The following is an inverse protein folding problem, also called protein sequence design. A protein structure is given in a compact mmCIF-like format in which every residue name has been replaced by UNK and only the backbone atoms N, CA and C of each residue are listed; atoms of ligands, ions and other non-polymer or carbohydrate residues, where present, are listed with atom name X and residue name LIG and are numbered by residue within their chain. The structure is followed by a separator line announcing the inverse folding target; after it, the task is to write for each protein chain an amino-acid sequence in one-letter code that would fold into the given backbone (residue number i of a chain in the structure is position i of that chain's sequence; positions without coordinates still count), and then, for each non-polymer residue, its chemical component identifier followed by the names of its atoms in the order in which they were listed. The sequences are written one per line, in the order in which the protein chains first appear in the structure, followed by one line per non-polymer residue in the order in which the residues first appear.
data_IF_292430966195
#
_entry.id   IF_292430966195
#
_cell.length_a   1.000
_cell.length_b   1.000
_cell.length_c   1.000
_cell.angle_alpha   90.00
_cell.angle_beta   90.00
_cell.angle_gamma   90.00
#
_symmetry.space_group_name_H-M   'P 1'
#
loop_
_entity.id
_entity.type
_entity.pdbx_description
1 polymer ?
#
# COMPACT_ATOMS: atom_id res chain seq x y z
N UNK A 1 -5.05 -16.81 -15.88
CA UNK A 1 -5.51 -15.32 -15.73
C UNK A 1 -3.90 -14.38 -15.46
N UNK A 2 -3.77 -13.51 -15.97
CA UNK A 2 -2.82 -13.20 -16.24
C UNK A 2 -2.51 -12.04 -14.66
N UNK A 3 -1.71 -11.87 -13.58
CA UNK A 3 -1.70 -10.99 -12.86
C UNK A 3 -2.16 -9.73 -12.44
N UNK A 4 -2.31 -8.75 -13.91
CA UNK A 4 -3.61 -7.67 -13.80
C UNK A 4 -4.91 -7.81 -13.61
N UNK A 5 -4.97 -9.41 -13.56
CA UNK A 5 -6.60 -9.66 -13.73
C UNK A 5 -6.99 -9.68 -12.38
N UNK A 6 -6.61 -10.00 -11.13
CA UNK A 6 -7.26 -9.55 -10.16
C UNK A 6 -6.91 -8.37 -9.30
N UNK A 7 -5.51 -7.14 -9.58
CA UNK A 7 -5.91 -6.06 -9.43
C UNK A 7 -7.32 -5.54 -10.16
N UNK A 8 -7.47 -5.82 -11.17
CA UNK A 8 -8.59 -5.22 -11.71
C UNK A 8 -10.16 -5.23 -10.73
N UNK A 9 -10.09 -6.41 -10.88
CA UNK A 9 -11.11 -7.14 -10.14
C UNK A 9 -11.38 -6.49 -8.43
N UNK A 10 -10.27 -6.64 -8.13
CA UNK A 10 -10.23 -5.77 -6.50
C UNK A 10 -10.53 -4.50 -6.65
N UNK A 11 -10.13 -3.74 -7.40
CA UNK A 11 -10.74 -2.50 -8.08
C UNK A 11 -12.02 -1.81 -8.60
N UNK A 12 -12.52 -3.05 -9.09
CA UNK A 12 -13.57 -3.01 -9.12
C UNK A 12 -14.82 -3.62 -8.39
N UNK A 13 -14.83 -4.04 -7.22
CA UNK A 13 -15.01 -4.77 -5.96
C UNK A 13 -14.93 -3.37 -4.96
N UNK A 14 -13.92 -2.77 -5.04
CA UNK A 14 -13.55 -1.57 -4.04
C UNK A 14 -14.55 -0.40 -4.55
N UNK A 15 -15.22 -0.19 -5.78
CA UNK A 15 -16.21 0.52 -6.56
C UNK A 15 -16.97 0.43 -6.56
N UNK A 16 -17.29 -0.96 -5.86
CA UNK A 16 -18.79 -1.08 -5.49
C UNK A 16 -19.21 -1.36 -4.26
N UNK A 17 -18.01 -0.68 -3.65
CA UNK A 17 -18.23 -0.84 -1.70
C UNK A 17 -17.71 -2.28 -0.84
N UNK A 18 -17.50 -2.99 -1.52
CA UNK A 18 -17.00 -4.50 -1.19
C UNK A 18 -16.06 -4.53 -0.66
N UNK A 19 -15.36 -3.61 0.05
CA UNK A 19 -13.95 -3.46 0.88
C UNK A 19 -13.21 -4.81 1.25
N UNK A 20 -14.05 -5.70 1.94
CA UNK A 20 -13.51 -6.63 2.45
C UNK A 20 -13.32 -8.14 1.19
N UNK A 21 -13.95 -8.16 -0.17
CA UNK A 21 -13.80 -8.59 -1.24
C UNK A 21 -12.21 -8.06 -1.89
N UNK A 22 -12.05 -6.80 -1.70
CA UNK A 22 -10.95 -6.12 -2.80
C UNK A 22 -9.89 -6.10 -2.11
N UNK A 23 -10.07 -6.11 -0.56
CA UNK A 23 -8.43 -6.17 0.33
C UNK A 23 -8.41 -7.92 -0.04
N UNK A 24 -9.17 -8.63 -0.05
CA UNK A 24 -8.88 -9.95 -0.47
C UNK A 24 -8.10 -10.26 -1.67
N UNK A 25 -8.88 -9.92 -2.59
CA UNK A 25 -7.59 -9.98 -3.86
C UNK A 25 -6.65 -9.38 -4.11
N UNK A 26 -6.40 -7.61 -3.32
CA UNK A 26 -5.27 -6.97 -3.08
C UNK A 26 -4.54 -7.66 -2.84
N UNK A 27 -4.38 -8.36 -1.42
CA UNK A 27 -3.63 -10.05 -1.39
C UNK A 27 -3.25 -10.63 -1.99
N UNK A 28 -4.18 -11.72 -2.68
CA UNK A 28 -4.06 -12.51 -3.90
C UNK A 28 -2.84 -12.13 -4.92
N UNK A 29 -3.55 -10.69 -5.21
CA UNK A 29 -2.53 -9.59 -6.35
C UNK A 29 -1.13 -9.49 -6.09
N UNK A 30 -1.19 -9.44 -4.33
CA UNK A 30 0.20 -8.77 -3.60
C UNK A 30 1.25 -10.49 -4.03
N UNK A 31 0.40 -11.12 -3.58
CA UNK A 31 0.90 -12.76 -3.03
C UNK A 31 1.86 -12.90 -4.96
N UNK A 32 1.30 -12.59 -5.80
CA UNK A 32 1.56 -13.10 -6.95
C UNK A 32 2.70 -11.74 -7.82
N UNK A 33 3.16 -10.82 -6.65
CA UNK A 33 4.11 -9.87 -7.22
C UNK A 33 3.71 -8.91 -7.98
N UNK A 34 2.28 -8.38 -7.94
CA UNK A 34 1.97 -7.20 -8.18
C UNK A 34 2.07 -6.08 -7.69
N UNK A 35 2.88 -5.15 -7.94
CA UNK A 35 3.78 -4.03 -6.99
C UNK A 35 2.08 -3.19 -7.14
N UNK A 36 1.33 -3.05 -7.68
CA UNK A 36 0.31 -2.02 -7.78
C UNK A 36 -0.48 -2.66 -5.90
N UNK A 37 -0.91 -3.83 -6.80
CA UNK A 37 -1.45 -4.47 -5.64
C UNK A 37 -1.24 -4.27 -4.09
N UNK A 38 0.01 -4.21 -3.89
CA UNK A 38 1.20 -4.27 -2.92
C UNK A 38 0.32 -3.15 -2.07
N UNK A 39 0.44 -1.87 -2.82
CA UNK A 39 0.61 -0.82 -2.77
C UNK A 39 -1.36 -0.69 -2.28
N UNK A 40 -2.09 -0.66 -2.96
CA UNK A 40 -3.53 -0.88 -2.63
C UNK A 40 -3.94 -1.50 -1.43
N UNK A 41 -3.47 -2.56 -1.10
CA UNK A 41 -3.08 -3.19 0.57
C UNK A 41 -2.91 -2.67 1.25
N UNK A 42 -1.33 -1.68 0.99
CA UNK A 42 -1.20 -0.57 2.55
C UNK A 42 -2.13 0.01 2.33
N UNK A 43 -2.82 0.89 1.60
CA UNK A 43 -4.23 1.20 1.60
C UNK A 43 -4.73 1.17 2.09
N UNK A 44 -5.33 -0.45 2.44
CA UNK A 44 -6.58 -0.99 3.04
C UNK A 44 -6.01 -1.15 4.13
N UNK A 45 -4.64 -1.46 5.07
CA UNK A 45 -4.27 -1.31 6.16
C UNK A 45 -4.17 -0.08 6.60
N UNK A 46 -3.81 0.58 6.07
CA UNK A 46 -3.60 2.44 6.78
C UNK A 46 -5.02 2.82 7.15
N UNK A 47 -6.11 2.76 6.32
CA UNK A 47 -7.26 3.25 6.47
C UNK A 47 -7.95 2.15 6.98
N UNK A 48 -8.12 0.55 7.26
CA UNK A 48 -8.90 0.02 7.41
C UNK A 48 -9.93 -0.64 6.98
N UNK A 49 -9.73 -0.35 5.46
CA UNK A 49 -10.92 -0.50 4.54
C UNK A 49 -10.92 -2.04 3.95
N UNK A 50 -11.84 -3.20 4.58
CA UNK A 50 -11.55 -4.00 4.09
C UNK A 50 -10.95 -4.90 5.19
N UNK A 51 -9.90 -4.75 5.82
CA UNK A 51 -9.06 -5.14 7.21
C UNK A 51 -9.30 -4.41 8.05
N UNK A 52 -8.74 -4.71 9.29
CA UNK A 52 -8.62 -4.30 10.72
C UNK A 52 -7.17 -3.34 10.06
N UNK A 53 -7.36 -1.83 10.76
CA UNK A 53 -6.92 -0.86 10.39
C UNK A 53 -5.03 -1.40 11.14
N UNK A 54 -4.39 -1.38 10.46
CA UNK A 54 -2.79 -1.69 10.62
C UNK A 54 -2.14 -1.05 10.41
N UNK A 55 -1.52 0.24 10.58
CA UNK A 55 -0.50 1.30 10.43
C UNK A 55 0.95 0.52 9.94
N UNK A 56 1.41 0.17 10.78
CA UNK A 56 2.64 -0.95 11.11
C UNK A 56 2.75 -1.79 10.02
N UNK A 57 1.71 -2.54 9.71
CA UNK A 57 1.86 -3.24 8.36
C UNK A 57 1.88 -2.58 6.77
N UNK A 58 0.67 -1.35 6.78
CA UNK A 58 0.78 -0.61 5.94
C UNK A 58 2.17 0.00 5.54
N UNK A 59 3.35 0.33 6.68
CA UNK A 59 4.27 1.08 6.32
C UNK A 59 5.35 -0.25 5.90
N UNK A 60 4.91 -1.47 6.14
CA UNK A 60 5.76 -2.86 5.74
C UNK A 60 5.48 -3.22 4.63
N UNK A 61 4.45 -2.76 3.67
CA UNK A 61 3.44 -3.51 2.86
C UNK A 61 4.18 -2.02 1.54
N UNK A 62 4.09 -0.77 2.38
CA UNK A 62 4.33 0.64 1.42
C UNK A 62 6.18 -0.15 1.26
N UNK A 63 7.01 -0.37 2.13
CA UNK A 63 8.31 -0.37 2.16
C UNK A 63 8.87 -1.33 1.27
N UNK A 64 8.06 -2.67 1.33
CA UNK A 64 8.27 -3.64 0.52
C UNK A 64 7.77 -3.09 -1.23
N UNK A 65 6.75 -2.04 -1.57
CA UNK A 65 6.80 -1.75 -2.88
C UNK A 65 7.72 -1.02 -3.40
N UNK A 66 8.17 0.39 -2.65
CA UNK A 66 9.47 0.88 -2.86
C UNK A 66 10.42 -0.04 -2.90
N UNK A 67 11.25 -0.91 -2.52
CA UNK A 67 11.95 -1.92 -2.74
C UNK A 67 11.84 -2.40 -4.07
N UNK A 68 10.57 -2.46 -5.01
CA UNK A 68 9.81 -2.69 -6.02
C UNK A 68 10.21 -1.83 -6.79
N UNK A 69 9.94 -0.54 -6.64
CA UNK A 69 10.28 0.46 -7.51
C UNK A 69 9.24 1.18 -7.98
N UNK A 70 8.56 1.13 -6.85
CA UNK A 70 6.89 2.23 -6.18
C UNK A 70 7.07 3.47 -6.29
N UNK A 71 7.14 4.55 -6.57
CA UNK A 71 6.87 5.86 -6.79
C UNK A 71 5.52 6.17 -5.78
N UNK A 72 5.05 5.69 -5.71
CA UNK A 72 3.27 6.03 -5.16
C UNK A 72 3.81 5.14 -4.11
N UNK A 73 4.08 4.37 -3.67
CA UNK A 73 4.45 3.73 -2.32
C UNK A 73 5.63 4.65 -1.07
N UNK A 74 6.90 5.24 -2.34
CA UNK A 74 8.19 6.33 -1.80
C UNK A 74 6.81 7.39 -1.48
N UNK A 75 6.01 7.95 -1.70
CA UNK A 75 5.51 8.89 -1.33
C UNK A 75 4.13 8.67 -0.07
N UNK A 76 4.06 7.48 0.20
CA UNK A 76 2.99 7.02 1.10
C UNK A 76 4.17 7.07 2.34
N UNK A 77 4.91 6.08 2.20
CA UNK A 77 6.30 6.00 3.21
C UNK A 77 6.91 7.15 3.83
N UNK A 78 7.04 7.98 2.95
CA UNK A 78 7.86 9.22 3.21
C UNK A 78 6.17 9.89 4.31
N UNK A 79 5.36 10.20 4.02
CA UNK A 79 4.15 10.41 4.57
C UNK A 79 3.93 9.68 6.34
N UNK A 80 4.31 8.30 6.05
CA UNK A 80 4.29 7.66 7.35
C UNK A 80 5.38 7.87 8.26
N UNK A 81 6.51 8.00 7.93
CA UNK A 81 7.76 9.13 8.78
C UNK A 81 7.43 10.54 9.46
N UNK A 82 7.06 11.18 8.29
CA UNK A 82 6.83 12.39 8.27
C UNK A 82 5.64 12.93 9.39
N UNK A 83 4.66 11.53 9.69
CA UNK A 83 3.59 12.12 10.50
C UNK A 83 3.59 10.98 11.84
N UNK A 84 4.38 9.93 11.84
CA UNK A 84 5.11 8.80 13.19
C UNK A 84 3.64 7.77 12.50
N UNK A 85 3.12 7.55 11.52
CA UNK A 85 2.09 7.21 11.28
C UNK A 85 2.50 5.35 11.63
N UNK A 86 2.18 4.60 11.71
CA UNK A 86 2.72 3.06 12.24
C UNK A 86 4.36 2.92 11.92
N UNK A 87 5.00 4.13 12.27
CA UNK A 87 6.31 4.39 12.58
C UNK A 87 7.13 5.04 13.15
N UNK A 88 7.92 5.17 14.03
CA UNK A 88 8.75 6.23 14.34
C UNK A 88 8.77 7.49 13.48
N UNK A 89 8.39 8.79 14.26
CA UNK A 89 8.47 9.94 13.22
C UNK A 89 9.55 9.91 12.62
N UNK A 90 9.81 10.24 11.65
CA UNK A 90 11.36 10.79 10.96
C UNK A 90 11.42 11.74 9.65
N UNK A 91 11.57 12.93 10.19
CA UNK A 91 11.55 14.25 9.28
C UNK A 91 12.42 14.03 8.10
N UNK A 92 13.76 13.25 8.68
CA UNK A 92 14.82 13.18 7.79
C UNK A 92 14.59 12.24 6.78
N UNK A 93 14.49 11.24 7.63
CA UNK A 93 13.79 9.80 6.52
C UNK A 93 12.90 10.51 5.69
N UNK A 94 11.54 11.02 6.12
CA UNK A 94 10.44 11.36 4.92
C UNK A 94 11.28 12.60 4.06
N UNK A 95 12.27 13.50 4.48
CA UNK A 95 12.37 14.56 3.21
C UNK A 95 13.20 13.66 1.91
N UNK A 96 13.97 12.38 2.55
CA UNK A 96 15.26 11.58 1.93
C UNK A 96 13.83 11.10 0.63
N UNK A 97 12.76 10.56 1.59
CA UNK A 97 11.86 9.40 0.38
C UNK A 97 11.31 10.59 -0.72
N UNK A 98 10.84 12.07 -0.17
CA UNK A 98 10.05 12.69 -0.83
C UNK A 98 11.73 13.16 -1.98
N UNK A 99 12.68 13.31 -1.55
CA UNK A 99 13.80 13.44 -2.58
C UNK A 99 13.74 12.55 -3.64
N UNK A 100 13.81 10.99 -3.16
CA UNK A 100 13.58 10.04 -4.24
C UNK A 100 12.56 9.50 -5.15
N UNK A 101 11.43 10.28 -4.91
CA UNK A 101 10.09 10.50 -5.72
C UNK A 101 10.24 11.36 -6.85
N UNK A 102 11.24 12.62 -6.71
CA UNK A 102 11.17 13.45 -7.72
C UNK A 102 11.79 13.14 -9.15
#
# INVERSE_FOLDING_TARGET
MTRSSLFNKAAEQSRHGNFEQAARLYQQAADEGDVKAIVYLAYCYYHGEGVSKDEVKAVQLFQQAVDKGSVDAILNLGLCYGHGEGVDKDEVKAAQLYQQAM
#
